data_IF_080252765660
#
_entry.id   IF_080252765660
#
_cell.length_a   1.000
_cell.length_b   1.000
_cell.length_c   1.000
_cell.angle_alpha   90.00
_cell.angle_beta   90.00
_cell.angle_gamma   90.00
#
_symmetry.space_group_name_H-M   'P 1'
#
loop_
_entity.id
_entity.type
_entity.pdbx_description
1 polymer ?
#
# COMPACT_ATOMS: atom_id res chain seq x y z
N UNK A 1 -2.26 -17.83 23.40
CA UNK A 1 -2.09 -16.54 22.51
C UNK A 1 -0.88 -17.65 21.42
N UNK A 2 -1.21 -18.24 20.43
CA UNK A 2 -0.47 -18.61 19.29
C UNK A 2 0.29 -17.68 18.75
N UNK A 3 1.20 -18.03 18.40
CA UNK A 3 2.32 -16.96 17.96
C UNK A 3 2.03 -16.70 16.72
N UNK A 4 1.85 -17.18 15.76
CA UNK A 4 0.75 -17.00 14.46
C UNK A 4 -0.47 -15.72 14.48
N UNK A 5 -1.29 -16.18 15.74
CA UNK A 5 -2.05 -15.11 15.99
C UNK A 5 -1.53 -13.94 16.84
N UNK A 6 -0.57 -13.81 17.17
CA UNK A 6 0.03 -12.48 17.95
C UNK A 6 0.71 -11.67 16.93
N UNK A 7 1.07 -12.32 15.80
CA UNK A 7 1.42 -12.26 14.79
C UNK A 7 0.80 -11.44 13.59
N UNK A 8 -0.50 -12.20 13.50
CA UNK A 8 -2.17 -11.21 12.89
C UNK A 8 -2.11 -10.12 13.26
N UNK A 9 -2.81 -10.24 14.90
CA UNK A 9 -2.91 -8.91 15.26
C UNK A 9 -1.68 -7.97 15.33
N UNK A 10 -0.77 -7.85 15.68
CA UNK A 10 0.52 -7.02 15.85
C UNK A 10 0.43 -6.63 14.00
N UNK A 11 0.51 -7.49 12.50
CA UNK A 11 0.26 -6.91 11.36
C UNK A 11 -0.40 -6.38 10.87
N UNK A 12 -1.81 -6.13 12.00
CA UNK A 12 -3.23 -5.92 11.51
C UNK A 12 -3.17 -4.24 11.24
N UNK A 13 -3.62 -3.68 9.99
CA UNK A 13 -3.34 -2.58 9.70
C UNK A 13 -3.47 -1.33 10.45
N UNK A 14 -4.93 -1.79 11.30
CA UNK A 14 -5.39 -0.78 12.17
C UNK A 14 -4.19 -0.85 13.62
N UNK A 15 -3.56 -2.23 13.45
CA UNK A 15 -2.72 -1.58 14.62
C UNK A 15 -1.66 -0.90 14.02
N UNK A 16 -1.16 -1.48 12.59
CA UNK A 16 0.30 -0.81 12.76
C UNK A 16 0.57 0.92 12.32
N UNK A 17 -1.13 1.38 12.09
CA UNK A 17 -1.55 2.76 12.22
C UNK A 17 -1.38 3.23 13.43
N UNK A 18 -2.06 2.97 14.59
CA UNK A 18 -1.96 3.52 15.74
C UNK A 18 -0.11 3.23 16.06
N UNK A 19 0.46 2.01 16.05
CA UNK A 19 1.93 1.88 16.27
C UNK A 19 2.57 3.25 15.88
N UNK A 20 2.53 3.30 14.50
CA UNK A 20 2.70 4.54 13.43
C UNK A 20 2.52 6.06 14.35
N UNK A 21 1.52 6.24 14.78
CA UNK A 21 0.78 7.59 15.45
C UNK A 21 1.30 8.05 16.39
N UNK A 22 1.51 6.67 17.00
CA UNK A 22 1.91 6.80 18.90
C UNK A 22 3.58 6.65 18.40
N UNK A 23 4.31 6.39 17.52
CA UNK A 23 5.77 7.00 17.28
C UNK A 23 6.95 5.85 17.79
N UNK A 24 5.67 4.45 17.63
CA UNK A 24 6.78 3.28 18.53
C UNK A 24 7.79 3.14 17.76
N UNK A 25 8.01 3.37 16.82
CA UNK A 25 9.17 3.10 15.75
C UNK A 25 10.28 4.01 15.78
N UNK A 26 11.38 3.47 16.83
CA UNK A 26 12.66 4.57 16.84
C UNK A 26 13.07 4.83 16.11
N UNK A 27 12.82 5.65 14.61
CA UNK A 27 13.13 5.62 14.12
C UNK A 27 12.48 7.17 13.02
N UNK A 28 13.62 8.59 12.83
CA UNK A 28 13.01 9.35 12.16
C UNK A 28 12.49 9.41 11.14
N UNK A 29 13.13 8.14 10.31
CA UNK A 29 13.12 8.08 8.86
C UNK A 29 11.23 7.53 9.04
N UNK A 30 10.83 7.34 9.74
CA UNK A 30 9.40 6.29 10.00
C UNK A 30 8.05 7.35 10.59
N UNK A 31 8.28 8.03 11.47
CA UNK A 31 7.59 9.31 11.61
C UNK A 31 7.00 10.05 10.79
N UNK A 32 5.71 10.39 10.63
CA UNK A 32 5.05 11.42 9.69
C UNK A 32 5.82 12.85 9.40
N UNK A 33 5.65 13.42 8.49
CA UNK A 33 6.15 14.40 8.27
C UNK A 33 5.11 15.62 8.93
N UNK A 34 4.00 15.31 8.66
CA UNK A 34 2.99 16.47 8.99
C UNK A 34 1.92 15.34 9.72
N UNK A 35 1.58 15.62 11.21
CA UNK A 35 0.44 14.47 11.98
C UNK A 35 -0.67 15.08 11.58
N UNK A 36 -0.94 16.25 11.27
CA UNK A 36 -2.36 16.91 10.30
C UNK A 36 -2.54 16.46 9.27
N UNK A 37 -1.90 16.15 8.52
CA UNK A 37 -2.19 15.44 7.20
C UNK A 37 -2.19 13.80 7.03
N UNK A 38 -3.27 13.28 6.97
CA UNK A 38 -3.24 12.01 6.97
C UNK A 38 -2.31 11.43 5.34
N UNK A 39 -2.09 12.20 4.71
CA UNK A 39 -1.19 11.70 3.58
C UNK A 39 0.40 11.97 3.89
N UNK A 40 0.38 12.17 4.72
CA UNK A 40 1.97 11.95 5.89
C UNK A 40 2.35 10.86 5.93
N UNK A 41 1.59 10.00 6.99
CA UNK A 41 1.93 8.68 7.26
C UNK A 41 2.08 7.77 6.01
N UNK A 42 2.82 6.66 6.58
CA UNK A 42 3.17 5.19 5.93
C UNK A 42 2.23 4.69 5.42
N UNK A 43 1.44 4.33 7.10
CA UNK A 43 0.21 3.56 7.16
C UNK A 43 -1.21 4.00 6.90
N UNK A 44 -1.28 4.63 5.11
CA UNK A 44 -2.37 5.35 5.51
C UNK A 44 -4.09 4.89 5.27
N UNK A 45 -4.18 4.10 4.46
CA UNK A 45 -5.37 3.45 3.95
C UNK A 45 -5.61 2.09 3.83
N UNK A 46 -4.41 0.95 3.73
CA UNK A 46 -4.82 -0.11 3.67
C UNK A 46 -5.62 -0.68 2.64
N UNK A 47 -5.94 0.26 1.46
CA UNK A 47 -6.75 -0.06 0.23
C UNK A 47 -5.50 -0.03 -1.16
N UNK A 48 -6.29 -2.07 -1.00
CA UNK A 48 -5.89 -2.64 -2.68
C UNK A 48 -6.43 -1.76 -3.76
N UNK A 49 -5.81 -1.04 -5.00
CA UNK A 49 -6.01 -0.53 -5.75
C UNK A 49 -5.95 0.74 -5.76
N UNK A 50 -6.15 2.00 -4.37
CA UNK A 50 -6.16 3.15 -4.28
C UNK A 50 -5.52 4.22 -4.57
N UNK A 51 -4.23 3.68 -5.68
CA UNK A 51 -4.24 4.11 -7.35
C UNK A 51 -5.26 5.10 -7.73
N UNK A 52 -6.36 4.31 -8.01
CA UNK A 52 -7.66 4.81 -8.52
C UNK A 52 -8.25 6.55 -8.52
N UNK A 53 -7.82 6.40 -6.83
CA UNK A 53 -8.32 7.57 -6.11
C UNK A 53 -7.76 8.85 -6.23
N UNK A 54 -5.99 8.41 -7.27
CA UNK A 54 -5.14 9.84 -7.36
C UNK A 54 -4.69 9.70 -8.80
N UNK A 55 -4.72 8.59 -9.34
CA UNK A 55 -4.73 8.68 -10.94
C UNK A 55 -5.79 9.21 -11.96
N UNK A 56 -5.27 9.82 -12.91
CA UNK A 56 -6.78 10.19 -13.49
C UNK A 56 -6.59 9.12 -14.72
N UNK A 57 -7.78 8.64 -15.60
CA UNK A 57 -7.56 7.27 -16.43
C UNK A 57 -6.41 7.32 -17.84
N UNK A 58 -6.38 8.60 -17.63
CA UNK A 58 -4.77 9.28 -18.55
C UNK A 58 -3.82 8.33 -17.96
N UNK A 59 -3.37 8.83 -16.82
CA UNK A 59 -1.91 8.36 -16.32
C UNK A 59 -2.66 7.04 -15.82
N UNK A 60 -3.61 6.04 -15.92
CA UNK A 60 -3.48 4.87 -15.42
C UNK A 60 -3.30 4.18 -16.95
N UNK A 61 -3.93 4.59 -18.08
CA UNK A 61 -3.46 4.24 -18.95
C UNK A 61 -1.53 4.59 -19.54
N UNK A 62 -1.20 4.89 -19.34
CA UNK A 62 0.06 5.38 -19.34
C UNK A 62 0.78 4.87 -18.87
N UNK A 63 0.77 4.44 -17.58
CA UNK A 63 1.39 3.15 -16.53
C UNK A 63 1.40 2.00 -17.15
N UNK A 64 -0.14 1.74 -17.77
CA UNK A 64 -0.51 0.28 -18.50
C UNK A 64 0.52 -0.07 -19.49
N UNK A 65 0.65 1.07 -20.69
CA UNK A 65 1.50 0.91 -21.49
C UNK A 65 2.93 0.96 -21.32
N UNK A 66 3.28 2.07 -20.22
CA UNK A 66 4.76 1.48 -19.73
C UNK A 66 4.69 0.21 -19.12
N UNK A 67 4.01 -0.43 -18.49
CA UNK A 67 4.37 -2.06 -18.07
C UNK A 67 4.43 -3.11 -19.22
N UNK A 68 3.74 -2.81 -20.20
CA UNK A 68 4.15 -3.66 -21.46
C UNK A 68 5.07 -3.84 -21.96
N UNK A 69 6.29 -2.80 -21.74
CA UNK A 69 7.21 -2.55 -22.53
C UNK A 69 8.28 -3.54 -21.45
N UNK A 70 8.19 -3.67 -20.68
CA UNK A 70 8.91 -4.05 -19.49
C UNK A 70 8.92 -5.49 -19.89
N UNK A 71 10.31 -6.17 -19.40
CA UNK A 71 10.49 -7.86 -19.51
C UNK A 71 9.10 -8.53 -19.24
N UNK A 72 8.37 -9.45 -19.53
CA UNK A 72 7.59 -10.52 -19.41
C UNK A 72 8.02 -11.69 -18.17
N UNK A 73 9.39 -11.62 -18.14
CA UNK A 73 9.77 -12.60 -17.43
C UNK A 73 9.67 -12.75 -16.32
N UNK A 74 9.62 -11.40 -15.73
CA UNK A 74 9.54 -10.73 -14.33
C UNK A 74 7.97 -10.77 -13.93
N UNK A 75 6.71 -10.55 -15.17
CA UNK A 75 5.59 -11.19 -14.44
C UNK A 75 5.28 -9.20 -14.39
N UNK A 76 5.67 -8.67 -15.39
CA UNK A 76 5.31 -7.48 -14.92
C UNK A 76 3.84 -6.89 -16.17
N UNK A 77 3.22 -8.30 -16.67
CA UNK A 77 1.63 -8.23 -17.71
C UNK A 77 0.92 -7.56 -16.58
N UNK A 78 0.24 -6.11 -17.22
CA UNK A 78 -1.10 -5.82 -16.40
C UNK A 78 -1.95 -6.91 -16.21
N UNK A 79 -2.14 -7.51 -14.56
CA UNK A 79 -3.27 -7.95 -14.28
C UNK A 79 -4.72 -7.36 -13.81
N UNK A 80 -5.12 -6.96 -15.09
CA UNK A 80 -6.74 -7.03 -14.85
C UNK A 80 -7.46 -7.36 -13.98
N UNK A 81 -8.43 -6.67 -12.47
CA UNK A 81 -8.94 -6.85 -11.56
C UNK A 81 -10.16 -7.27 -12.67
N UNK A 82 -10.19 -8.21 -13.42
CA UNK A 82 -11.33 -9.26 -13.95
C UNK A 82 -10.67 -10.75 -13.79
N UNK A 83 -9.70 -10.79 -13.14
CA UNK A 83 -9.44 -12.61 -13.10
C UNK A 83 -9.60 -13.70 -11.77
N UNK A 84 -9.60 -12.51 -10.86
CA UNK A 84 -9.60 -13.07 -9.32
C UNK A 84 -11.24 -13.34 -8.69
N UNK A 85 -12.05 -12.83 -9.82
CA UNK A 85 -13.79 -13.48 -8.91
C UNK A 85 -13.71 -14.98 -10.12
N UNK A 86 -13.07 -15.87 -9.58
CA UNK A 86 -13.29 -17.05 -10.50
C UNK A 86 -13.12 -17.74 -9.84
#
# INVERSE_FOLDING_TARGET
MSILQAALDFSEFGNMQKLEAAGVFDSKILQARDIRDPESFKVRRGKIGGYEDYLSAEDRQYAIDALKRLDPHFGYEPHGRAAIDS
#
